data_IF_578051508339
#
_entry.id   IF_578051508339
#
_cell.length_a   1.000
_cell.length_b   1.000
_cell.length_c   1.000
_cell.angle_alpha   90.00
_cell.angle_beta   90.00
_cell.angle_gamma   90.00
#
_symmetry.space_group_name_H-M   'P 1'
#
loop_
_entity.id
_entity.type
_entity.pdbx_description
1 polymer ?
#
# COMPACT_ATOMS: atom_id res chain seq x y z
N UNK A 1 -21.43 36.39 39.07
CA UNK A 1 -20.78 35.45 40.07
C UNK A 1 -21.48 34.53 38.49
N UNK A 2 -20.07 33.78 37.59
CA UNK A 2 -20.29 32.48 37.23
C UNK A 2 -21.45 32.76 36.12
N UNK A 3 -20.89 32.95 35.07
CA UNK A 3 -21.35 32.43 33.71
C UNK A 3 -20.40 31.92 32.34
N UNK A 4 -19.73 30.99 33.25
CA UNK A 4 -18.83 30.02 32.37
C UNK A 4 -19.82 29.69 31.47
N UNK A 5 -19.70 30.25 30.39
CA UNK A 5 -20.12 28.87 29.34
C UNK A 5 -19.01 28.33 28.85
N UNK A 6 -19.26 26.95 29.33
CA UNK A 6 -18.27 25.63 29.00
C UNK A 6 -18.70 25.90 27.17
N UNK A 7 -17.55 26.37 26.04
CA UNK A 7 -17.69 25.89 24.92
C UNK A 7 -17.26 24.25 25.48
N UNK A 8 -18.59 23.48 25.27
CA UNK A 8 -18.48 22.21 24.43
C UNK A 8 -18.22 22.24 22.73
N UNK A 9 -16.24 21.83 22.82
CA UNK A 9 -16.13 21.99 21.47
C UNK A 9 -15.76 20.59 21.44
N UNK A 10 -17.14 19.84 20.47
CA UNK A 10 -17.30 18.71 20.15
C UNK A 10 -16.27 18.40 19.17
N UNK A 11 -14.89 18.34 19.14
CA UNK A 11 -14.29 17.77 18.06
C UNK A 11 -14.49 16.78 17.63
N UNK A 12 -15.50 16.64 17.03
CA UNK A 12 -15.95 15.74 16.17
C UNK A 12 -14.79 15.09 15.41
N UNK A 13 -13.68 14.19 16.19
CA UNK A 13 -12.85 13.49 15.69
C UNK A 13 -13.58 12.60 13.85
N UNK A 14 -12.82 13.58 12.62
CA UNK A 14 -13.19 12.97 11.70
C UNK A 14 -12.91 11.76 11.68
N UNK A 15 -13.01 10.36 12.32
CA UNK A 15 -12.72 9.48 11.79
C UNK A 15 -12.93 8.78 10.11
N UNK A 16 -12.18 9.19 9.69
CA UNK A 16 -11.84 8.50 8.34
C UNK A 16 -11.61 7.34 7.98
N UNK A 17 -13.08 6.44 8.63
CA UNK A 17 -13.00 5.24 8.37
C UNK A 17 -12.76 4.53 6.87
N UNK A 18 -12.06 4.07 6.29
CA UNK A 18 -11.90 2.72 6.17
C UNK A 18 -12.74 2.39 4.68
N UNK A 19 -12.36 3.81 4.04
CA UNK A 19 -12.77 3.62 2.46
C UNK A 19 -11.36 3.11 1.83
N UNK A 20 -10.57 2.62 2.22
CA UNK A 20 -9.69 2.02 1.94
C UNK A 20 -9.03 0.46 2.11
N UNK A 21 -9.82 0.28 3.90
CA UNK A 21 -10.02 -1.09 4.14
C UNK A 21 -10.76 -2.10 3.40
N UNK A 22 -12.03 -1.29 3.12
CA UNK A 22 -13.37 -2.35 2.80
C UNK A 22 -12.99 -3.27 1.35
N UNK A 23 -12.31 -2.64 0.57
CA UNK A 23 -11.84 -2.89 -0.54
C UNK A 23 -10.84 -4.06 -1.12
N UNK A 24 -9.79 -3.89 -0.09
CA UNK A 24 -9.30 -5.57 -0.23
C UNK A 24 -9.76 -6.85 0.19
N UNK A 25 -10.75 -6.57 1.51
CA UNK A 25 -11.40 -7.86 2.55
C UNK A 25 -12.27 -8.55 1.28
N UNK A 26 -12.49 -8.07 -0.19
CA UNK A 26 -13.53 -8.84 -0.87
C UNK A 26 -12.65 -9.46 -2.21
N UNK A 27 -11.44 -9.28 -2.25
CA UNK A 27 -10.76 -9.55 -3.39
C UNK A 27 -9.20 -10.41 -3.54
N UNK A 28 -9.23 -11.83 -3.86
CA UNK A 28 -9.20 -13.26 -3.43
C UNK A 28 -7.85 -12.78 -3.99
N UNK A 29 -6.38 -11.51 -3.24
CA UNK A 29 -5.11 -11.73 -3.93
C UNK A 29 -4.26 -12.44 -4.35
N UNK A 30 -4.85 -14.16 -3.68
CA UNK A 30 -4.00 -15.26 -3.74
C UNK A 30 -3.98 -15.61 -4.96
N UNK A 31 -5.12 -15.73 -5.18
CA UNK A 31 -5.97 -16.26 -6.77
C UNK A 31 -5.19 -15.33 -8.08
N UNK A 32 -4.98 -14.12 -7.51
CA UNK A 32 -4.83 -12.63 -8.33
C UNK A 32 -3.36 -13.33 -8.73
N UNK A 33 -2.44 -13.53 -7.62
CA UNK A 33 -1.32 -13.53 -7.85
C UNK A 33 -0.30 -15.13 -8.44
N UNK A 34 -1.40 -15.70 -8.64
CA UNK A 34 -0.97 -17.28 -9.73
C UNK A 34 -1.03 -16.79 -10.85
N UNK A 35 -2.19 -15.47 -11.36
CA UNK A 35 -2.06 -15.39 -12.73
C UNK A 35 -1.17 -14.36 -13.28
N UNK A 36 0.23 -14.34 -13.98
CA UNK A 36 1.10 -13.66 -14.41
C UNK A 36 0.41 -12.68 -14.97
N UNK A 37 -0.64 -12.68 -15.77
CA UNK A 37 -1.01 -11.52 -16.80
C UNK A 37 -1.24 -10.52 -15.34
N UNK A 38 -2.12 -11.01 -14.46
CA UNK A 38 -2.83 -9.87 -13.49
C UNK A 38 -1.03 -9.02 -12.92
N UNK A 39 -0.58 -9.77 -12.75
CA UNK A 39 1.01 -9.67 -11.81
C UNK A 39 1.58 -8.14 -12.82
N UNK A 40 2.01 -8.41 -14.33
CA UNK A 40 2.47 -8.01 -15.23
C UNK A 40 1.67 -6.35 -15.69
N UNK A 41 0.30 -6.25 -15.41
CA UNK A 41 -0.65 -5.88 -15.41
C UNK A 41 -0.27 -4.32 -14.16
N UNK A 42 -0.05 -5.01 -12.96
CA UNK A 42 -0.10 -4.12 -11.63
C UNK A 42 1.40 -3.43 -12.38
N UNK A 43 1.92 -4.17 -12.22
CA UNK A 43 3.70 -3.78 -12.44
C UNK A 43 4.06 -2.78 -14.08
N UNK A 44 3.33 -3.08 -15.03
CA UNK A 44 2.55 -1.89 -15.66
C UNK A 44 2.11 -0.93 -15.20
N UNK A 45 1.48 -0.67 -14.44
CA UNK A 45 0.65 0.36 -14.49
C UNK A 45 1.59 1.28 -13.18
N UNK A 46 1.87 0.76 -12.12
CA UNK A 46 3.07 1.52 -11.02
C UNK A 46 4.12 1.44 -11.91
N UNK A 47 4.81 0.75 -12.76
CA UNK A 47 5.87 1.96 -13.69
C UNK A 47 5.61 2.52 -14.76
N UNK A 48 4.30 3.09 -14.01
CA UNK A 48 3.86 3.86 -15.93
C UNK A 48 4.19 3.36 -17.02
N UNK A 49 4.33 2.26 -16.96
CA UNK A 49 4.13 1.67 -18.73
C UNK A 49 2.98 1.30 -19.38
N UNK A 50 1.98 1.44 -18.28
CA UNK A 50 0.07 1.26 -18.98
C UNK A 50 -0.83 2.14 -18.10
N UNK A 51 -1.89 2.83 -18.69
CA UNK A 51 -2.51 3.60 -17.67
C UNK A 51 -3.17 2.49 -16.49
N UNK A 52 -3.38 3.03 -15.63
CA UNK A 52 -3.92 2.11 -14.39
C UNK A 52 -5.30 1.83 -14.42
N UNK A 53 -6.31 0.79 -14.14
CA UNK A 53 -7.49 1.14 -13.70
C UNK A 53 -7.96 2.58 -12.91
N UNK A 54 -9.38 2.67 -12.74
CA UNK A 54 -9.06 3.52 -11.31
C UNK A 54 -8.61 3.13 -10.27
N UNK A 55 -9.13 1.57 -10.03
CA UNK A 55 -9.25 1.04 -8.92
C UNK A 55 -7.43 1.03 -8.41
N UNK A 56 -6.94 0.57 -8.98
CA UNK A 56 -5.01 0.63 -9.04
C UNK A 56 -4.71 2.21 -8.90
N UNK A 57 -5.08 2.81 -9.45
CA UNK A 57 -4.60 4.57 -9.20
C UNK A 57 -4.62 4.89 -7.89
N UNK A 58 -5.47 4.03 -7.17
CA UNK A 58 -5.62 5.07 -5.78
C UNK A 58 -4.43 3.94 -4.68
N UNK A 59 -4.21 2.60 -5.58
CA UNK A 59 -3.03 2.32 -4.34
C UNK A 59 -1.40 2.69 -5.35
N UNK A 60 -1.46 2.63 -6.38
CA UNK A 60 -0.50 3.75 -6.84
C UNK A 60 0.07 4.79 -6.04
N UNK A 61 -0.77 5.59 -5.75
CA UNK A 61 -0.84 7.19 -5.32
C UNK A 61 -0.68 6.55 -3.64
N UNK A 62 -1.23 5.14 -2.94
CA UNK A 62 -0.33 4.86 -1.69
C UNK A 62 1.02 4.45 -1.34
N UNK A 63 1.49 3.63 -2.35
CA UNK A 63 3.00 3.28 -2.57
C UNK A 63 3.84 4.23 -1.95
N UNK A 64 4.48 5.69 -2.31
CA UNK A 64 5.14 6.34 -1.38
C UNK A 64 5.00 6.27 0.11
N UNK A 65 3.86 6.37 0.41
CA UNK A 65 3.04 6.12 1.74
C UNK A 65 4.16 5.13 2.84
N UNK A 66 3.25 3.78 1.70
CA UNK A 66 4.35 2.75 1.94
C UNK A 66 5.06 2.40 2.44
N UNK A 67 5.85 3.17 1.56
CA UNK A 67 7.18 2.55 1.75
C UNK A 67 8.20 3.94 2.52
N UNK A 68 7.65 4.87 2.72
CA UNK A 68 8.20 5.89 4.24
C UNK A 68 7.68 5.56 5.81
N UNK A 69 6.31 4.83 5.35
CA UNK A 69 5.88 4.14 6.77
C UNK A 69 5.95 2.98 7.37
N UNK A 70 6.98 1.71 6.19
CA UNK A 70 6.88 0.39 6.18
C UNK A 70 4.98 -0.02 6.12
N UNK A 71 4.47 0.53 5.65
CA UNK A 71 2.78 0.41 5.61
C UNK A 71 2.27 0.71 7.05
N UNK A 72 2.70 1.56 7.61
CA UNK A 72 2.31 2.30 9.18
C UNK A 72 0.76 2.41 8.85
N UNK A 73 -0.07 2.62 7.96
CA UNK A 73 -1.24 2.85 8.17
C UNK A 73 -2.65 1.62 7.11
N UNK A 74 -1.36 0.68 6.76
CA UNK A 74 -2.29 -0.57 6.04
C UNK A 74 -3.30 -1.49 7.24
N UNK A 75 -4.67 -2.18 6.67
CA UNK A 75 -4.45 -3.11 8.28
C UNK A 75 -3.74 -4.57 8.19
N UNK A 76 -4.39 -5.26 8.80
CA UNK A 76 -3.31 -6.43 9.23
C UNK A 76 -3.56 -7.56 7.85
N UNK A 77 -4.52 -7.27 7.20
CA UNK A 77 -5.01 -8.33 6.55
C UNK A 77 -3.93 -7.61 4.84
N UNK A 78 -4.17 -6.10 4.86
CA UNK A 78 -3.11 -5.56 3.97
C UNK A 78 -1.70 -5.62 3.98
N UNK A 79 -0.80 -5.68 5.30
CA UNK A 79 -0.04 -6.01 5.33
C UNK A 79 0.59 -7.31 5.23
N UNK A 80 -0.63 -8.45 5.22
CA UNK A 80 0.38 -9.70 4.74
C UNK A 80 0.00 -9.59 3.62
N UNK A 81 -0.98 -9.38 2.81
CA UNK A 81 -1.58 -9.29 1.31
C UNK A 81 -0.37 -8.61 0.49
N UNK A 82 0.40 -7.38 1.08
CA UNK A 82 1.10 -6.58 0.38
C UNK A 82 2.28 -7.35 0.33
N UNK A 83 2.74 -7.65 1.49
CA UNK A 83 4.14 -8.78 1.59
C UNK A 83 3.83 -9.75 0.33
N UNK A 84 3.16 -10.78 0.35
CA UNK A 84 2.50 -11.95 -0.34
C UNK A 84 2.91 -10.93 -1.62
N UNK A 85 2.59 -9.81 -2.22
CA UNK A 85 2.58 -9.64 -3.38
C UNK A 85 4.51 -9.51 -3.77
N UNK A 86 4.37 -8.60 -2.86
CA UNK A 86 5.86 -7.93 -3.13
C UNK A 86 7.10 -9.26 -3.42
N UNK A 87 6.79 -10.11 -2.03
CA UNK A 87 7.62 -11.25 -2.54
C UNK A 87 7.51 -11.97 -3.66
N UNK A 88 6.54 -12.05 -4.24
CA UNK A 88 6.05 -12.97 -5.62
C UNK A 88 6.52 -12.15 -6.30
N UNK A 89 6.44 -10.58 -6.66
CA UNK A 89 7.22 -9.76 -7.44
C UNK A 89 8.55 -10.29 -8.00
N UNK A 90 9.28 -9.96 -6.69
CA UNK A 90 10.68 -10.23 -6.17
C UNK A 90 11.13 -11.40 -6.83
N UNK A 91 10.64 -12.64 -6.11
CA UNK A 91 11.03 -13.63 -7.11
C UNK A 91 10.67 -14.05 -8.53
N UNK A 92 9.71 -13.94 -9.16
CA UNK A 92 9.41 -14.18 -10.64
C UNK A 92 9.61 -12.62 -11.44
N UNK A 93 9.76 -11.40 -10.91
CA UNK A 93 10.58 -10.46 -11.90
C UNK A 93 11.25 -9.59 -11.06
N UNK A 94 12.15 -10.05 -10.53
CA UNK A 94 13.62 -9.26 -10.07
C UNK A 94 13.75 -7.47 -10.69
N UNK A 95 14.07 -7.69 -12.11
CA UNK A 95 13.88 -6.64 -12.67
C UNK A 95 13.08 -5.67 -12.88
N UNK A 96 11.73 -6.11 -12.60
CA UNK A 96 10.85 -5.07 -12.86
C UNK A 96 10.57 -4.42 -11.17
N UNK A 97 10.45 -5.60 -10.24
CA UNK A 97 10.80 -5.08 -8.89
C UNK A 97 11.71 -3.94 -8.38
N UNK A 98 13.38 -4.41 -9.14
CA UNK A 98 14.45 -2.88 -9.12
C UNK A 98 14.30 -1.93 -10.05
N UNK A 99 13.30 -1.77 -10.86
CA UNK A 99 12.71 -0.72 -11.55
C UNK A 99 11.80 -0.23 -10.42
N UNK A 100 10.85 -0.41 -10.04
CA UNK A 100 9.67 -0.27 -9.34
C UNK A 100 10.46 0.46 -8.18
N UNK A 101 11.49 -0.58 -7.14
CA UNK A 101 11.46 0.30 -6.15
C UNK A 101 12.64 1.72 -5.95
N UNK A 102 13.37 1.40 -7.43
CA UNK A 102 13.89 3.11 -8.11
C UNK A 102 13.11 4.07 -8.28
N UNK A 103 12.32 3.94 -8.92
CA UNK A 103 11.25 4.66 -9.58
C UNK A 103 10.56 5.01 -7.77
N UNK A 104 10.01 4.73 -7.18
CA UNK A 104 9.24 4.85 -6.02
C UNK A 104 10.52 5.36 -4.53
N UNK A 105 11.37 5.10 -4.66
CA UNK A 105 12.60 5.13 -3.51
C UNK A 105 14.09 5.42 -4.18
N UNK A 106 14.29 6.65 -5.43
CA UNK A 106 15.39 6.92 -6.22
C UNK A 106 16.78 7.37 -5.34
N UNK A 107 16.61 7.58 -3.92
CA UNK A 107 17.51 8.16 -2.94
C UNK A 107 17.88 6.64 -1.74
N UNK A 108 17.32 5.67 -2.09
CA UNK A 108 17.22 4.57 -0.94
C UNK A 108 16.69 5.25 0.35
N UNK A 109 16.09 6.25 0.55
CA UNK A 109 15.98 6.36 2.03
C UNK A 109 15.41 5.32 2.58
N UNK A 110 14.51 4.73 2.02
CA UNK A 110 13.12 4.11 2.60
C UNK A 110 13.22 2.64 2.63
N UNK A 111 13.99 1.70 1.84
CA UNK A 111 14.08 0.18 1.17
C UNK A 111 14.85 -0.58 2.80
N UNK A 112 15.46 0.06 3.75
CA UNK A 112 16.08 -0.76 4.36
C UNK A 112 14.94 -1.37 4.95
N UNK A 113 13.79 -0.45 5.30
CA UNK A 113 12.58 -0.25 6.41
C UNK A 113 11.60 -1.23 5.50
N UNK A 114 11.10 -0.75 4.47
CA UNK A 114 10.68 -1.75 3.85
C UNK A 114 11.15 -3.41 3.87
N UNK A 115 12.45 -3.36 3.55
CA UNK A 115 12.85 -4.89 2.79
C UNK A 115 12.67 -5.44 4.48
N UNK A 116 12.65 -4.80 5.85
CA UNK A 116 12.27 -5.74 6.75
C UNK A 116 11.07 -5.79 7.07
N UNK A 117 10.13 -4.79 6.44
CA UNK A 117 8.71 -5.16 6.89
C UNK A 117 8.33 -6.16 5.78
N UNK A 118 9.09 -6.73 4.35
CA UNK A 118 8.95 -7.86 3.84
C UNK A 118 9.19 -8.78 4.60
N UNK A 119 10.17 -8.67 4.87
CA UNK A 119 10.93 -9.72 5.82
C UNK A 119 10.17 -10.56 6.88
N UNK A 120 9.14 -9.81 7.52
CA UNK A 120 8.29 -10.08 8.70
C UNK A 120 7.43 -11.46 8.55
N UNK A 121 8.10 -12.90 9.08
CA UNK A 121 6.84 -13.80 9.19
C UNK A 121 5.15 -13.65 9.45
N UNK A 122 4.07 -14.13 8.96
CA UNK A 122 2.88 -13.75 9.52
C UNK A 122 2.48 -14.83 10.81
#
# INVERSE_FOLDING_TARGET
>A
MKLILMILASTIALVQGDATKQRYDAFDIQTALQNDDIILSLINCFGDTTPCSPEMKAFKNDIPTALQTACGKCSDRQREVIRHVIRTVMKKYPDAWTYLIDKYDPENKYRDGFYQFIGQDD
#
